data_IF_694198121412
#
_entry.id   IF_694198121412
#
_cell.length_a   1.000
_cell.length_b   1.000
_cell.length_c   1.000
_cell.angle_alpha   90.00
_cell.angle_beta   90.00
_cell.angle_gamma   90.00
#
_symmetry.space_group_name_H-M   'P 1'
#
loop_
_entity.id
_entity.type
_entity.pdbx_description
1 polymer ?
#
# COMPACT_ATOMS: atom_id res chain seq x y z
N UNK A 1 17.67 -14.62 -16.33
CA UNK A 1 16.43 -15.40 -16.58
C UNK A 1 15.54 -14.86 -15.32
N UNK A 2 14.33 -15.20 -14.79
CA UNK A 2 13.88 -14.58 -14.45
C UNK A 2 13.76 -15.25 -12.63
N UNK A 3 14.05 -14.75 -11.58
CA UNK A 3 14.33 -15.06 -10.22
C UNK A 3 13.19 -15.03 -9.91
N UNK A 4 12.55 -15.63 -9.09
CA UNK A 4 11.34 -15.80 -8.07
C UNK A 4 11.02 -15.85 -6.41
N UNK A 5 10.60 -14.56 -6.45
CA UNK A 5 10.23 -14.18 -5.17
C UNK A 5 9.83 -15.04 -4.14
N UNK A 6 9.85 -15.29 -2.87
CA UNK A 6 9.19 -16.02 -1.82
C UNK A 6 8.78 -15.28 -1.35
N UNK A 7 7.38 -15.59 -0.38
CA UNK A 7 6.51 -14.70 0.72
C UNK A 7 6.62 -16.10 1.62
N UNK A 8 7.82 -16.11 2.27
CA UNK A 8 8.02 -17.65 3.36
C UNK A 8 7.84 -16.85 5.02
N UNK A 9 6.95 -17.08 5.38
CA UNK A 9 6.28 -16.81 6.96
C UNK A 9 7.93 -17.35 7.66
N UNK A 10 8.22 -16.94 8.46
CA UNK A 10 9.20 -17.37 9.56
C UNK A 10 9.64 -18.10 10.31
N UNK A 11 8.45 -18.64 10.37
CA UNK A 11 8.30 -20.39 11.07
C UNK A 11 8.48 -21.22 10.11
N UNK A 12 8.27 -21.26 8.73
CA UNK A 12 8.32 -21.97 7.66
C UNK A 12 9.50 -21.71 6.87
N UNK A 13 10.63 -21.20 7.60
CA UNK A 13 11.78 -20.43 6.82
C UNK A 13 12.89 -21.64 6.36
N UNK A 14 12.84 -22.56 7.41
CA UNK A 14 13.93 -23.94 7.43
C UNK A 14 13.42 -24.97 6.75
N UNK A 15 12.14 -25.11 6.25
CA UNK A 15 11.37 -25.85 5.51
C UNK A 15 11.53 -25.27 4.25
N UNK A 16 11.30 -24.22 3.43
CA UNK A 16 11.37 -23.19 2.85
C UNK A 16 13.48 -23.71 2.22
N UNK A 17 14.28 -23.10 3.15
CA UNK A 17 15.44 -23.57 2.89
C UNK A 17 15.60 -24.83 2.39
N UNK A 18 15.02 -25.72 3.37
CA UNK A 18 15.64 -27.39 2.75
C UNK A 18 14.89 -27.83 1.76
N UNK A 19 14.10 -26.92 1.19
CA UNK A 19 13.19 -27.33 -0.28
C UNK A 19 14.09 -26.55 -1.31
N UNK A 20 15.19 -25.67 -0.96
CA UNK A 20 16.26 -25.28 -1.97
C UNK A 20 16.15 -23.85 -2.24
N UNK A 21 15.11 -23.21 -1.36
CA UNK A 21 15.24 -21.45 -1.25
C UNK A 21 16.83 -21.08 -0.55
N UNK A 22 16.61 -19.74 -1.33
CA UNK A 22 17.71 -18.61 -1.15
C UNK A 22 17.54 -17.76 -0.21
N UNK A 23 17.79 -17.39 1.01
CA UNK A 23 17.56 -15.96 1.51
C UNK A 23 18.75 -14.92 0.52
N UNK A 24 17.85 -13.74 0.39
CA UNK A 24 18.29 -12.69 -0.23
C UNK A 24 18.56 -11.45 1.30
N UNK A 25 20.08 -11.30 1.55
CA UNK A 25 20.08 -10.62 2.58
C UNK A 25 20.14 -8.66 2.20
N UNK A 26 19.73 -8.79 0.75
CA UNK A 26 20.08 -7.25 0.30
C UNK A 26 18.58 -6.99 0.28
N UNK A 27 17.53 -7.63 -0.61
CA UNK A 27 16.09 -7.92 -0.57
C UNK A 27 15.23 -8.29 0.48
N UNK A 28 16.13 -8.68 1.47
CA UNK A 28 15.27 -9.63 2.89
C UNK A 28 14.10 -10.14 2.40
N UNK A 29 14.60 -10.86 1.35
CA UNK A 29 13.35 -11.88 0.64
C UNK A 29 13.78 -13.19 0.36
N UNK A 30 13.12 -14.45 0.70
CA UNK A 30 13.69 -15.74 0.13
C UNK A 30 13.00 -15.48 -1.30
N UNK A 31 13.77 -16.54 -2.30
CA UNK A 31 13.99 -17.14 -3.87
C UNK A 31 14.44 -18.18 -4.08
N UNK A 32 13.64 -18.50 -5.55
CA UNK A 32 14.29 -19.90 -5.71
C UNK A 32 15.34 -19.58 -6.39
N UNK A 33 16.04 -20.54 -6.08
CA UNK A 33 17.54 -19.62 -7.51
C UNK A 33 17.46 -21.04 -8.85
N UNK A 34 18.05 -20.10 -9.61
CA UNK A 34 18.44 -21.83 -10.80
C UNK A 34 18.42 -22.46 -10.81
N UNK A 35 17.48 -23.51 -11.51
CA UNK A 35 17.91 -24.87 -11.52
C UNK A 35 17.07 -25.77 -10.10
N UNK A 36 16.58 -24.86 -9.24
CA UNK A 36 15.64 -25.50 -8.12
C UNK A 36 14.38 -26.03 -8.62
N UNK A 37 13.61 -26.87 -8.21
CA UNK A 37 12.36 -27.35 -9.07
C UNK A 37 11.21 -26.14 -7.53
N UNK A 38 10.39 -25.89 -8.48
CA UNK A 38 9.62 -24.87 -8.16
C UNK A 38 8.63 -25.48 -7.33
N UNK A 39 7.77 -26.74 -7.74
CA UNK A 39 6.61 -27.34 -7.13
C UNK A 39 6.64 -27.50 -5.70
N UNK A 40 7.88 -28.06 -5.18
CA UNK A 40 8.22 -27.90 -3.77
C UNK A 40 7.58 -26.51 -2.36
N UNK A 41 8.52 -25.67 -3.34
CA UNK A 41 8.30 -24.18 -3.13
C UNK A 41 7.23 -23.46 -3.41
N UNK A 42 6.13 -23.96 -3.92
CA UNK A 42 4.85 -23.58 -4.21
C UNK A 42 3.66 -22.80 -3.21
N UNK A 43 3.82 -23.37 -2.12
CA UNK A 43 3.07 -22.77 -1.28
C UNK A 43 3.65 -21.68 -0.53
N UNK A 44 4.78 -21.04 -1.00
CA UNK A 44 5.55 -20.04 -0.65
C UNK A 44 5.56 -18.66 -1.48
N UNK A 45 5.16 -19.52 -3.16
CA UNK A 45 5.12 -17.94 -3.97
C UNK A 45 4.06 -17.33 -3.53
N UNK A 46 4.42 -16.07 -4.21
CA UNK A 46 3.78 -14.75 -4.02
C UNK A 46 2.32 -15.34 -4.49
N UNK A 47 1.25 -15.75 -3.59
CA UNK A 47 -0.18 -16.01 -4.21
C UNK A 47 -0.47 -13.99 -3.99
N UNK A 48 -0.36 -13.54 -4.84
CA UNK A 48 -1.31 -12.98 -4.63
C UNK A 48 -2.76 -13.26 -4.76
N UNK A 49 -2.79 -12.36 -3.77
CA UNK A 49 -4.45 -13.60 -3.12
C UNK A 49 -5.34 -13.33 -4.06
N UNK A 50 -5.66 -12.71 -5.47
CA UNK A 50 -6.26 -12.44 -6.66
C UNK A 50 -5.33 -13.24 -8.26
N UNK A 51 -4.39 -13.54 -8.18
CA UNK A 51 -3.79 -14.40 -9.00
C UNK A 51 -4.40 -15.43 -9.70
N UNK A 52 -4.96 -16.33 -8.93
CA UNK A 52 -5.86 -17.72 -9.34
C UNK A 52 -7.19 -17.19 -9.38
N UNK A 53 -7.54 -15.85 -9.76
CA UNK A 53 -9.09 -15.08 -9.95
C UNK A 53 -8.91 -14.40 -11.36
N UNK A 54 -9.37 -15.24 -12.30
CA UNK A 54 -9.82 -14.81 -13.58
C UNK A 54 -10.65 -13.96 -13.99
N UNK A 55 -11.19 -13.41 -12.65
CA UNK A 55 -12.65 -12.60 -12.45
C UNK A 55 -12.20 -11.78 -11.54
N UNK A 56 -11.57 -11.43 -11.02
CA UNK A 56 -11.33 -10.28 -10.06
C UNK A 56 -10.28 -9.31 -10.70
N UNK A 57 -10.99 -7.79 -10.22
CA UNK A 57 -10.10 -6.51 -10.69
C UNK A 57 -8.71 -6.57 -10.70
N UNK A 58 -8.00 -5.95 -11.39
CA UNK A 58 -6.85 -5.68 -10.78
C UNK A 58 -5.94 -5.18 -10.03
N UNK A 59 -7.02 -3.73 -9.45
CA UNK A 59 -6.84 -3.17 -8.58
C UNK A 59 -8.28 -3.07 -7.35
N UNK A 60 -7.94 -2.93 -6.21
CA UNK A 60 -9.54 -3.06 -5.40
C UNK A 60 -9.90 -2.19 -4.91
N UNK A 61 -9.07 -0.54 -5.13
CA UNK A 61 -9.59 0.75 -5.04
C UNK A 61 -9.53 1.16 -5.98
N UNK A 62 -10.83 2.43 -6.54
CA UNK A 62 -10.58 3.19 -7.45
C UNK A 62 -11.43 4.52 -7.13
N UNK A 63 -10.45 5.63 -8.14
CA UNK A 63 -11.52 6.72 -7.85
C UNK A 63 -11.31 7.77 -9.48
N UNK A 64 -12.25 8.59 -10.14
CA UNK A 64 -12.24 9.39 -10.85
C UNK A 64 -11.02 10.47 -11.04
N UNK A 65 -10.71 10.99 -9.91
CA UNK A 65 -9.59 11.78 -9.21
C UNK A 65 -9.09 11.53 -8.18
N UNK A 66 -8.12 12.49 -7.88
CA UNK A 66 -7.66 11.94 -6.24
C UNK A 66 -6.68 13.52 -5.74
N UNK A 67 -6.02 13.36 -4.61
CA UNK A 67 -5.33 14.20 -4.00
C UNK A 67 -3.53 13.42 -3.37
N UNK A 68 -2.46 14.21 -4.41
CA UNK A 68 -1.54 13.72 -3.52
C UNK A 68 -1.34 14.13 -2.04
N UNK A 69 -1.46 14.03 -1.15
CA UNK A 69 -1.21 14.59 0.43
C UNK A 69 0.27 14.58 0.44
N UNK A 70 1.47 16.01 0.82
CA UNK A 70 2.08 16.31 1.54
C UNK A 70 1.97 16.57 2.75
N UNK A 71 3.02 16.05 3.84
CA UNK A 71 3.44 16.09 4.77
C UNK A 71 4.78 16.03 5.26
N UNK A 72 4.78 16.12 6.64
CA UNK A 72 5.69 16.05 7.64
C UNK A 72 5.93 15.45 8.79
N UNK A 73 7.16 14.49 8.59
CA UNK A 73 7.43 13.71 10.15
C UNK A 73 8.94 13.57 10.82
N UNK A 74 8.89 13.75 11.65
CA UNK A 74 10.05 13.18 12.48
C UNK A 74 10.69 11.47 12.23
N UNK A 75 12.07 12.02 11.83
CA UNK A 75 12.82 10.05 11.22
C UNK A 75 12.92 9.85 12.58
N UNK A 76 12.59 8.56 13.28
CA UNK A 76 12.96 7.82 14.27
C UNK A 76 14.84 7.33 13.37
N UNK A 77 15.22 7.72 12.66
CA UNK A 77 16.45 7.22 12.22
C UNK A 77 17.52 8.28 12.55
N UNK A 78 17.01 9.51 12.27
CA UNK A 78 18.32 10.45 11.84
C UNK A 78 17.02 11.76 13.04
N UNK A 79 16.45 11.66 13.27
CA UNK A 79 15.76 12.93 13.89
C UNK A 79 15.32 14.00 13.40
N UNK A 80 16.15 14.37 12.19
CA UNK A 80 15.49 14.91 11.14
C UNK A 80 13.77 14.90 10.58
N UNK A 81 13.33 16.42 10.68
CA UNK A 81 12.40 16.36 10.10
C UNK A 81 12.16 16.26 8.85
N UNK A 82 11.18 15.27 7.67
CA UNK A 82 11.58 14.88 6.14
C UNK A 82 9.87 15.13 5.72
N UNK A 83 9.59 15.20 4.85
CA UNK A 83 8.59 15.13 3.83
C UNK A 83 8.02 13.84 3.74
N UNK A 84 7.06 13.03 3.97
CA UNK A 84 6.20 12.21 3.60
C UNK A 84 5.01 12.91 3.24
N UNK A 85 4.19 10.98 2.20
CA UNK A 85 3.50 11.51 1.05
C UNK A 85 2.25 10.35 1.60
N UNK A 86 1.22 10.96 0.82
CA UNK A 86 0.18 9.54 1.31
C UNK A 86 -0.81 9.98 0.19
N UNK A 87 -1.81 9.86 -0.36
CA UNK A 87 -3.04 9.86 -1.19
C UNK A 87 -4.22 10.11 -0.22
N UNK A 88 -5.46 11.27 -0.40
CA UNK A 88 -6.74 11.36 -0.87
C UNK A 88 -7.63 11.11 -1.21
N UNK A 89 -8.64 10.26 -1.10
CA UNK A 89 -9.70 10.42 -1.99
C UNK A 89 -11.10 10.44 -1.61
N UNK A 90 -11.82 11.25 -3.13
CA UNK A 90 -12.92 11.86 -2.97
C UNK A 90 -14.00 11.36 -2.13
N UNK A 91 -15.44 11.70 -1.97
CA UNK A 91 -16.36 10.88 -1.89
C UNK A 91 -16.86 9.54 -2.56
N UNK A 92 -16.80 9.69 -3.93
CA UNK A 92 -17.70 9.07 -5.09
C UNK A 92 -15.45 8.05 -5.16
N UNK A 93 -15.06 7.28 -4.32
CA UNK A 93 -13.76 6.13 -4.72
C UNK A 93 -15.01 5.07 -4.64
N UNK A 94 -14.43 3.99 -4.72
CA UNK A 94 -14.91 3.13 -4.88
C UNK A 94 -13.82 1.99 -3.99
N UNK A 95 -14.82 0.59 -3.67
CA UNK A 95 -13.81 -0.53 -3.11
C UNK A 95 -14.30 -1.45 -3.44
N UNK A 96 -13.43 -2.57 -3.80
CA UNK A 96 -14.29 -4.01 -4.62
C UNK A 96 -14.84 -4.68 -3.21
N UNK A 97 -15.45 -5.03 -2.91
CA UNK A 97 -15.96 -6.05 -2.16
C UNK A 97 -16.17 -6.81 -2.24
N UNK A 98 -15.35 -7.98 -1.74
CA UNK A 98 -15.39 -9.40 -2.16
C UNK A 98 -16.82 -9.96 -1.34
N UNK A 99 -17.28 -10.95 -2.32
CA UNK A 99 -17.85 -12.06 -1.58
C UNK A 99 -17.81 -13.12 -0.69
N UNK A 100 -18.00 -13.06 0.33
CA UNK A 100 -17.15 -14.22 1.75
C UNK A 100 -18.14 -15.54 1.80
N UNK A 101 -17.90 -16.10 0.56
CA UNK A 101 -18.90 -17.45 0.51
C UNK A 101 -18.59 -18.26 1.77
N UNK A 102 -19.19 -18.50 2.88
CA UNK A 102 -18.77 -19.16 4.19
C UNK A 102 -19.20 -20.46 3.97
N UNK A 103 -20.08 -20.77 2.58
CA UNK A 103 -21.08 -22.29 2.84
C UNK A 103 -20.88 -23.10 1.53
N UNK A 104 -20.08 -23.04 0.57
CA UNK A 104 -20.11 -23.51 -0.38
C UNK A 104 -18.89 -24.56 -0.64
N UNK A 105 -18.79 -25.90 -1.32
CA UNK A 105 -18.08 -27.07 -1.41
C UNK A 105 -17.68 -26.61 -3.18
N UNK A 106 -18.55 -25.58 -4.09
CA UNK A 106 -18.25 -25.45 -5.40
C UNK A 106 -18.10 -23.46 -5.60
N UNK A 107 -17.16 -22.62 -5.82
CA UNK A 107 -17.83 -21.05 -5.52
C UNK A 107 -18.03 -21.42 -7.55
N UNK A 108 -19.46 -20.25 -7.69
CA UNK A 108 -19.64 -20.22 -8.31
C UNK A 108 -18.68 -18.83 -9.44
N UNK A 109 -17.94 -19.06 -10.54
CA UNK A 109 -17.05 -18.34 -10.93
C UNK A 109 -17.08 -17.30 -11.26
N UNK A 110 -18.60 -16.86 -11.67
CA UNK A 110 -19.26 -15.48 -12.24
C UNK A 110 -19.06 -14.48 -11.62
N UNK A 111 -19.17 -14.18 -10.48
CA UNK A 111 -18.82 -12.82 -9.54
C UNK A 111 -18.58 -12.74 -8.09
N UNK A 112 -16.89 -12.67 -8.43
CA UNK A 112 -15.92 -12.30 -6.79
C UNK A 112 -16.64 -11.03 -5.64
N UNK A 113 -17.48 -10.32 -6.40
CA UNK A 113 -17.43 -9.23 -5.77
C UNK A 113 -18.00 -8.33 -6.37
N UNK A 114 -18.54 -6.62 -5.38
CA UNK A 114 -19.15 -5.57 -6.01
C UNK A 114 -18.10 -4.96 -6.04
N UNK A 115 -18.17 -3.67 -6.33
CA UNK A 115 -17.64 -2.08 -6.20
C UNK A 115 -19.00 -1.02 -5.67
N UNK A 116 -18.22 -0.69 -4.40
CA UNK A 116 -19.00 -0.15 -3.53
C UNK A 116 -18.46 1.15 -3.12
N UNK A 117 -19.24 1.97 -3.28
CA UNK A 117 -19.11 3.56 -2.57
C UNK A 117 -19.70 3.66 -1.67
N UNK A 118 -18.74 4.20 -0.73
CA UNK A 118 -19.20 4.24 0.91
C UNK A 118 -19.39 5.77 0.90
N UNK A 119 -19.22 6.61 0.15
CA UNK A 119 -20.06 8.14 0.84
C UNK A 119 -19.16 8.83 1.38
N UNK A 120 -17.91 8.58 1.77
CA UNK A 120 -16.78 9.67 2.49
C UNK A 120 -15.35 9.41 1.67
N UNK A 121 -14.88 10.49 2.11
CA UNK A 121 -13.62 10.89 1.75
C UNK A 121 -12.52 9.65 2.42
N UNK A 122 -11.10 9.64 1.54
CA UNK A 122 -10.51 8.11 2.56
C UNK A 122 -9.23 8.71 2.48
N UNK A 123 -8.33 8.21 3.62
CA UNK A 123 -7.11 8.31 3.16
C UNK A 123 -6.43 7.17 3.01
N UNK A 124 -5.67 7.33 2.57
CA UNK A 124 -4.88 5.73 1.59
C UNK A 124 -4.05 5.35 2.75
N UNK A 125 -3.95 4.05 2.43
CA UNK A 125 -2.65 3.41 3.55
C UNK A 125 -2.17 2.13 3.00
N UNK A 126 -1.25 1.30 3.76
CA UNK A 126 -0.67 -0.43 3.72
C UNK A 126 -1.23 -0.50 2.16
N UNK A 127 -0.01 0.41 0.93
CA UNK A 127 -0.66 0.74 -0.40
C UNK A 127 0.40 -0.43 -1.02
N UNK A 128 -0.30 -1.58 -1.41
CA UNK A 128 0.67 -2.89 -1.67
C UNK A 128 1.06 -2.22 -3.10
N UNK A 129 0.03 -1.98 -4.04
CA UNK A 129 0.26 -1.61 -5.47
C UNK A 129 -0.21 -0.60 -5.70
N UNK A 130 -0.16 0.53 -6.36
CA UNK A 130 0.00 1.31 -7.63
C UNK A 130 -0.08 0.92 -9.17
N UNK A 131 -1.42 1.45 -9.69
CA UNK A 131 -0.99 1.63 -10.79
C UNK A 131 -0.10 2.56 -11.76
N UNK A 132 0.46 2.33 -13.00
CA UNK A 132 1.39 3.39 -13.72
C UNK A 132 1.35 4.37 -13.38
N UNK A 133 0.11 4.55 -13.76
CA UNK A 133 -0.28 5.89 -14.15
C UNK A 133 -0.27 6.96 -12.82
N UNK A 134 -0.68 6.02 -11.51
CA UNK A 134 -0.72 7.03 -10.34
C UNK A 134 0.55 6.75 -9.75
N UNK A 135 1.49 5.61 -10.04
CA UNK A 135 3.14 5.61 -9.83
C UNK A 135 3.69 6.63 -10.29
N UNK A 136 3.34 7.34 -11.63
CA UNK A 136 4.18 8.11 -12.72
C UNK A 136 3.71 9.53 -12.03
N UNK A 137 2.66 9.85 -11.83
CA UNK A 137 2.17 11.05 -10.98
C UNK A 137 2.81 11.50 -9.45
N UNK A 138 2.58 10.24 -8.71
CA UNK A 138 3.71 10.34 -7.42
C UNK A 138 5.34 10.52 -7.43
N UNK A 139 5.40 9.96 -8.70
CA UNK A 139 7.19 10.75 -9.06
C UNK A 139 7.24 11.37 -9.11
N UNK A 140 6.45 12.78 -9.75
CA UNK A 140 6.54 14.09 -10.06
C UNK A 140 7.23 14.63 -8.48
N UNK A 141 6.55 14.31 -7.54
CA UNK A 141 6.84 14.81 -5.85
C UNK A 141 7.88 13.74 -5.06
N UNK A 142 7.82 12.84 -5.34
CA UNK A 142 8.54 11.65 -4.46
C UNK A 142 9.10 10.45 -5.67
N UNK A 143 10.68 10.09 -5.17
CA UNK A 143 11.42 8.71 -4.91
C UNK A 143 11.11 8.04 -4.26
N UNK A 144 11.33 8.59 -2.81
CA UNK A 144 11.28 7.91 -1.92
C UNK A 144 9.79 7.10 -0.76
N UNK A 145 9.21 7.19 -1.65
CA UNK A 145 7.54 6.26 -1.22
C UNK A 145 7.90 5.37 -2.31
N UNK A 146 8.01 3.85 -1.73
CA UNK A 146 9.07 3.08 -2.46
C UNK A 146 8.74 1.17 -1.61
N UNK A 147 8.68 0.53 -2.48
CA UNK A 147 7.89 -1.15 -1.33
C UNK A 147 9.39 -1.41 -0.51
N UNK A 148 9.47 -1.46 0.12
CA UNK A 148 9.92 -2.15 1.50
C UNK A 148 9.41 -3.11 2.39
N UNK A 149 9.98 -4.03 2.90
CA UNK A 149 9.74 -4.94 4.08
C UNK A 149 9.41 -4.26 5.62
N UNK A 150 7.99 -4.32 6.04
CA UNK A 150 7.88 -3.65 7.32
C UNK A 150 7.62 -5.09 8.71
N UNK A 151 8.85 -4.99 9.52
CA UNK A 151 8.51 -5.79 10.31
C UNK A 151 7.24 -6.08 11.22
N UNK A 152 6.66 -4.75 11.66
CA UNK A 152 5.38 -4.75 12.06
C UNK A 152 4.40 -4.92 11.77
N UNK A 153 4.53 -4.58 10.45
CA UNK A 153 3.10 -4.94 9.10
C UNK A 153 3.28 -6.80 9.00
N UNK A 154 4.57 -7.32 9.03
CA UNK A 154 4.89 -8.65 8.50
C UNK A 154 4.92 -8.58 7.37
N UNK A 155 4.51 -7.32 6.43
CA UNK A 155 4.48 -7.75 5.27
C UNK A 155 5.87 -6.40 4.05
N UNK A 156 5.33 -6.86 2.68
CA UNK A 156 6.61 -5.07 2.10
C UNK A 156 4.88 -4.70 1.20
N UNK A 157 4.97 -3.63 1.40
CA UNK A 157 4.23 -2.79 0.98
C UNK A 157 5.20 -1.23 0.18
N UNK A 158 4.32 -0.64 -0.29
CA UNK A 158 5.06 0.92 -0.16
C UNK A 158 4.51 1.61 0.50
N UNK A 159 6.10 2.00 1.19
CA UNK A 159 5.96 3.35 2.44
C UNK A 159 7.27 4.30 1.73
N UNK A 160 7.02 5.45 2.80
CA UNK A 160 7.45 6.34 3.11
C UNK A 160 9.19 6.44 3.23
N UNK A 161 9.98 6.81 2.99
CA UNK A 161 11.23 6.84 3.30
C UNK A 161 12.03 8.20 3.85
N UNK A 162 12.58 8.39 4.57
CA UNK A 162 13.24 9.13 5.26
C UNK A 162 14.19 9.80 4.38
N UNK A 163 13.92 10.89 3.82
CA UNK A 163 14.53 11.81 2.48
C UNK A 163 16.14 11.99 3.15
N UNK A 164 16.40 12.06 4.31
CA UNK A 164 17.83 12.44 5.14
C UNK A 164 19.07 11.15 4.74
N UNK A 165 17.91 9.82 5.93
CA UNK A 165 18.88 9.00 5.95
C UNK A 165 18.33 7.51 5.46
N UNK A 166 16.98 7.72 4.64
CA UNK A 166 16.65 6.26 3.90
C UNK A 166 16.14 5.10 4.74
N UNK A 167 15.77 6.07 6.64
CA UNK A 167 15.37 5.05 7.11
C UNK A 167 13.41 4.94 6.60
N UNK A 168 13.21 3.79 6.89
CA UNK A 168 11.43 3.40 6.60
C UNK A 168 10.96 3.93 7.59
N UNK A 169 9.63 4.62 7.13
CA UNK A 169 7.99 5.23 7.63
C UNK A 169 6.98 4.61 7.24
N UNK A 170 7.07 3.38 8.41
CA UNK A 170 5.64 2.93 8.02
C UNK A 170 4.99 3.45 8.60
N UNK A 171 3.19 2.83 7.99
CA UNK A 171 2.18 3.53 7.81
C UNK A 171 1.40 3.53 9.40
N UNK A 172 1.70 2.88 10.33
CA UNK A 172 1.03 2.48 11.44
C UNK A 172 1.71 4.07 12.33
N UNK A 173 2.41 4.44 12.08
CA UNK A 173 2.86 5.49 13.02
C UNK A 173 2.04 7.32 12.27
N UNK A 174 2.14 6.77 11.52
CA UNK A 174 2.24 8.16 10.20
C UNK A 174 0.11 8.28 10.10
N UNK A 175 -0.96 7.18 10.32
CA UNK A 175 -1.71 6.85 9.73
C UNK A 175 -3.12 6.39 11.19
N UNK A 176 -2.15 6.07 12.22
CA UNK A 176 -3.08 5.18 13.11
C UNK A 176 -2.64 5.93 14.79
N UNK A 177 -1.18 6.71 14.65
CA UNK A 177 -1.29 7.92 15.53
C UNK A 177 -1.80 9.30 15.92
N UNK A 178 -2.65 9.11 16.97
CA UNK A 178 -3.28 10.49 17.14
C UNK A 178 -1.89 11.80 16.84
N UNK A 179 -2.58 12.55 15.75
CA UNK A 179 -1.51 13.77 15.63
C UNK A 179 -0.17 13.03 15.06
N UNK A 180 -0.57 12.07 14.00
CA UNK A 180 0.41 11.13 12.72
C UNK A 180 0.09 12.19 11.56
N UNK A 181 1.18 11.79 10.64
CA UNK A 181 1.62 12.75 9.39
C UNK A 181 0.77 12.51 8.38
N UNK A 182 -0.93 11.94 8.68
CA UNK A 182 -2.04 12.09 7.85
C UNK A 182 -3.43 11.42 8.83
N UNK A 183 -3.07 11.67 10.54
CA UNK A 183 -4.19 11.57 10.89
C UNK A 183 -3.82 12.60 12.23
N UNK A 184 -4.56 14.07 11.52
CA UNK A 184 -4.33 15.01 12.01
C UNK A 184 -6.13 15.37 12.91
N UNK A 185 -5.15 15.51 14.57
CA UNK A 185 -6.70 15.81 15.11
C UNK A 185 -7.14 17.69 15.49
N UNK A 186 -6.12 18.25 14.67
CA UNK A 186 -7.20 19.94 14.94
C UNK A 186 -6.97 20.08 13.61
N UNK A 187 -7.29 21.15 13.50
CA UNK A 187 -7.45 22.17 12.01
C UNK A 187 -5.95 22.52 11.87
N UNK A 188 -4.95 23.01 13.21
CA UNK A 188 -3.41 23.70 13.27
C UNK A 188 -2.52 22.50 12.35
N UNK A 189 -3.09 21.12 12.46
CA UNK A 189 -2.55 19.98 12.69
C UNK A 189 -2.54 20.22 11.04
N UNK A 190 -4.01 19.96 10.42
CA UNK A 190 -4.43 19.76 8.70
C UNK A 190 -3.80 20.97 8.28
N UNK A 191 -3.47 21.92 8.56
CA UNK A 191 -2.77 23.21 8.14
C UNK A 191 -1.53 23.29 7.69
N UNK A 192 -0.77 21.89 7.83
CA UNK A 192 0.28 21.92 7.61
C UNK A 192 0.73 20.53 6.09
N UNK A 193 -0.68 20.20 6.13
CA UNK A 193 -0.82 19.39 5.15
C UNK A 193 -1.09 19.98 3.63
N UNK A 194 -0.69 19.48 2.86
CA UNK A 194 -0.68 20.00 1.27
C UNK A 194 -1.28 19.01 0.37
N UNK A 195 -2.32 19.31 -0.28
CA UNK A 195 -3.31 17.94 -0.95
C UNK A 195 -3.16 18.60 -2.61
N UNK A 196 -2.73 18.25 -2.97
CA UNK A 196 -2.17 18.51 -4.68
C UNK A 196 -3.13 17.87 -5.53
N UNK A 197 -4.60 18.15 -5.99
CA UNK A 197 -5.15 17.59 -6.68
C UNK A 197 -4.99 17.22 -8.32
N UNK A 198 -5.22 15.85 -8.21
CA UNK A 198 -4.68 14.77 -9.68
C UNK A 198 -6.00 14.44 -10.24
N UNK A 199 -6.08 14.94 -11.65
CA UNK A 199 -7.42 15.18 -12.27
C UNK A 199 -7.16 13.78 -13.08
N UNK A 200 -6.84 12.56 -12.90
CA UNK A 200 -6.68 11.57 -13.33
C UNK A 200 -7.01 10.62 -12.57
N UNK A 201 -7.46 9.16 -13.30
CA UNK A 201 -8.13 8.00 -12.44
C UNK A 201 -6.61 7.54 -11.13
N UNK A 202 -7.05 7.32 -10.09
CA UNK A 202 -7.09 6.26 -9.27
C UNK A 202 -6.81 4.91 -9.39
N UNK A 203 -5.86 3.99 -9.22
CA UNK A 203 -6.23 2.35 -9.29
C UNK A 203 -5.02 1.65 -8.57
N UNK A 204 -5.62 1.24 -7.25
CA UNK A 204 -4.42 1.03 -6.25
C UNK A 204 -4.96 -0.50 -5.47
N UNK A 205 -4.12 -1.64 -4.89
CA UNK A 205 -4.49 -2.11 -4.25
C UNK A 205 -4.08 -1.48 -2.95
N UNK A 206 -4.59 -1.11 -1.61
CA UNK A 206 -3.99 -0.19 -0.62
C UNK A 206 -5.82 -0.58 0.60
N UNK A 207 -5.71 0.18 1.54
CA UNK A 207 -6.66 0.20 2.63
C UNK A 207 -6.78 2.13 2.72
N UNK A 208 -8.39 2.03 3.19
CA UNK A 208 -9.06 3.05 2.93
C UNK A 208 -9.09 3.63 4.09
N UNK A 209 -8.83 4.69 5.03
CA UNK A 209 -9.16 5.04 5.72
C UNK A 209 -10.35 6.03 5.84
N UNK A 210 -11.51 5.72 7.09
CA UNK A 210 -12.34 6.48 7.38
C UNK A 210 -12.25 7.14 8.63
N UNK A 211 -12.85 8.86 8.54
CA UNK A 211 -12.46 9.50 9.93
C UNK A 211 -13.74 10.71 9.66
N UNK A 212 -14.52 10.35 10.50
CA UNK A 212 -15.75 11.04 11.14
C UNK A 212 -15.11 12.66 10.88
N UNK A 213 -14.30 13.50 11.10
CA UNK A 213 -14.01 14.73 10.92
C UNK A 213 -12.48 14.68 10.12
N UNK A 214 -12.46 14.54 8.90
CA UNK A 214 -11.67 14.57 7.97
C UNK A 214 -10.07 15.85 7.79
N UNK A 215 -10.73 17.02 8.59
CA UNK A 215 -10.23 18.41 8.54
C UNK A 215 -9.64 19.20 7.00
N UNK A 216 -10.65 18.38 6.05
CA UNK A 216 -9.80 18.65 4.95
C UNK A 216 -10.14 20.02 4.44
N UNK A 217 -10.73 20.91 4.80
CA UNK A 217 -11.21 22.53 4.77
C UNK A 217 -9.81 22.68 4.96
N UNK A 218 -9.24 22.19 6.27
CA UNK A 218 -7.89 23.33 7.08
C UNK A 218 -6.68 22.75 5.89
N UNK A 219 -6.42 21.95 5.21
CA UNK A 219 -5.94 21.63 4.02
C UNK A 219 -5.70 22.55 3.41
N UNK A 220 -4.12 22.67 2.75
CA UNK A 220 -3.88 23.81 2.01
C UNK A 220 -4.08 22.96 0.23
N UNK A 221 -5.23 23.20 -0.13
CA UNK A 221 -5.43 22.41 -1.49
C UNK A 221 -4.59 23.34 -2.58
N UNK A 222 -3.92 22.80 -3.31
CA UNK A 222 -3.22 23.16 -4.64
C UNK A 222 -3.62 22.33 -5.95
N UNK A 223 -3.87 23.54 -7.21
CA UNK A 223 -4.12 22.30 -8.38
C UNK A 223 -2.84 21.80 -8.76
N UNK A 224 -2.85 20.68 -9.76
CA UNK A 224 -1.28 20.49 -10.59
C UNK A 224 -0.77 21.56 -11.13
N UNK A 225 0.70 21.42 -10.90
CA UNK A 225 1.54 22.40 -11.78
C UNK A 225 1.67 22.39 -13.05
#
# INVERSE_FOLDING_TARGET
MARIDLKVPLSEKDEAKSLGARWDPSLKTWYIPEGVDIGPLAQWLPVTEHADLEHGPEFSVRASYYYVIESVSDCWGCSNLTRVFSFKLPQQHEEFDYYVDEDEDFPLTSNLGEWKCHGHRGTVSNVDSLSPQVTKQLHRFTNKFKQAYSKTAGSRYLMNHCENCGAKLGDFFMHSELGGAFFPTSPHEAQRMTLIRINERFDANCSVGFASEDFFDWMQVRQQP
#
